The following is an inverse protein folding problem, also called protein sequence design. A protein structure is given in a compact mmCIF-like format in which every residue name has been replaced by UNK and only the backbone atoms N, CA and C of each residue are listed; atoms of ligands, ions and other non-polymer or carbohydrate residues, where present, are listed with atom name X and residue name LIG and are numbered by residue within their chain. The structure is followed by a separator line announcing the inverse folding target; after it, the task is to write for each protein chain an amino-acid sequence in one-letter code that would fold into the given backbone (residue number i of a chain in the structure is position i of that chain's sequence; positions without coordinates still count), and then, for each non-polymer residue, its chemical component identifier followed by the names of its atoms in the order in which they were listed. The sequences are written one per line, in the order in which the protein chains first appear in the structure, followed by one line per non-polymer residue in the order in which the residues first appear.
data_IF_904346709526
#
_entry.id   IF_904346709526
#
_cell.length_a   1.000
_cell.length_b   1.000
_cell.length_c   1.000
_cell.angle_alpha   90.00
_cell.angle_beta   90.00
_cell.angle_gamma   90.00
#
_symmetry.space_group_name_H-M   'P 1'
#
loop_
_entity.id
_entity.type
_entity.pdbx_description
1 polymer ?
#
# COMPACT_ATOMS: atom_id res chain seq x y z
N UNK A 1 -11.68 -3.23 17.95
CA UNK A 1 -10.19 -3.44 18.05
C UNK A 1 -9.93 -2.88 16.52
N UNK A 2 -10.54 -3.25 15.43
CA UNK A 2 -9.79 -2.45 14.11
C UNK A 2 -9.62 -0.97 14.23
N UNK A 3 -10.00 -0.17 14.67
CA UNK A 3 -10.15 1.32 14.97
C UNK A 3 -8.45 1.59 16.07
N UNK A 4 -7.90 0.52 16.76
CA UNK A 4 -6.42 0.93 17.10
C UNK A 4 -5.43 0.22 16.64
N UNK A 5 -5.85 -0.74 15.53
CA UNK A 5 -4.88 -1.36 14.60
C UNK A 5 -4.25 0.05 13.70
N UNK A 6 -5.42 0.87 12.76
CA UNK A 6 -5.62 1.93 12.29
C UNK A 6 -4.87 2.54 12.62
N UNK A 7 -5.13 3.37 14.11
CA UNK A 7 -4.68 4.60 14.38
C UNK A 7 -3.22 3.88 15.17
N UNK A 8 -2.58 3.47 15.15
CA UNK A 8 -1.26 2.64 15.35
C UNK A 8 -0.56 2.74 13.83
N UNK A 9 -1.02 2.39 12.58
CA UNK A 9 -0.21 2.80 11.49
C UNK A 9 -0.18 4.15 11.22
N UNK A 10 -1.24 5.08 11.46
CA UNK A 10 -1.36 6.07 11.57
C UNK A 10 0.42 7.29 12.27
N UNK A 11 0.26 6.30 13.10
CA UNK A 11 1.38 6.73 14.32
C UNK A 11 3.04 6.47 13.87
N UNK A 12 2.78 5.22 12.76
CA UNK A 12 4.18 4.69 12.81
C UNK A 12 4.91 5.73 11.48
N UNK A 13 3.84 5.80 10.70
CA UNK A 13 3.85 6.60 9.42
C UNK A 13 4.45 8.04 10.31
N UNK A 14 3.73 8.47 10.99
CA UNK A 14 3.55 9.67 11.26
C UNK A 14 5.43 10.59 11.77
N UNK A 15 6.09 9.17 12.33
CA UNK A 15 7.85 9.14 12.60
C UNK A 15 8.26 9.46 11.52
N UNK A 16 8.17 9.47 10.33
CA UNK A 16 9.07 9.94 8.90
C UNK A 16 8.32 11.00 8.28
N UNK A 17 9.22 11.44 7.90
CA UNK A 17 9.16 12.95 7.03
C UNK A 17 8.87 12.82 6.01
N UNK A 18 7.41 13.13 5.99
CA UNK A 18 6.41 12.81 4.85
C UNK A 18 6.53 14.26 3.64
N UNK A 19 8.11 14.12 2.96
CA UNK A 19 8.12 14.14 2.37
C UNK A 19 7.57 13.90 0.89
N UNK A 20 7.47 14.83 -0.21
CA UNK A 20 6.64 14.35 -1.97
C UNK A 20 6.84 12.78 -2.25
N UNK A 21 7.54 12.51 -2.15
CA UNK A 21 7.73 10.86 -2.07
C UNK A 21 7.28 9.88 -1.24
N UNK A 22 7.81 10.06 -0.13
CA UNK A 22 6.64 9.35 1.00
C UNK A 22 5.02 9.73 0.72
N UNK A 23 4.62 10.45 0.26
CA UNK A 23 3.20 11.30 0.13
C UNK A 23 2.48 10.21 -1.13
N UNK A 24 3.97 10.18 -2.26
CA UNK A 24 3.02 9.80 -3.61
C UNK A 24 2.90 7.86 -3.06
N UNK A 25 4.26 7.54 -2.42
CA UNK A 25 3.96 6.01 -1.89
C UNK A 25 3.19 5.70 -1.04
N UNK A 26 2.85 6.55 0.09
CA UNK A 26 1.59 6.28 0.81
C UNK A 26 -0.31 6.33 -0.06
N UNK A 27 -0.12 7.43 -0.51
CA UNK A 27 -1.43 7.31 -1.85
C UNK A 27 -1.26 6.64 -2.24
N UNK A 28 -0.74 6.04 -3.35
CA UNK A 28 -0.79 5.01 -4.49
C UNK A 28 -1.22 4.01 -3.35
N UNK A 29 -0.40 3.24 -2.79
CA UNK A 29 -0.52 2.26 -1.86
C UNK A 29 -1.96 2.07 -1.38
N UNK A 30 -2.02 2.91 -0.39
CA UNK A 30 -3.76 3.07 -0.28
C UNK A 30 -4.76 3.01 -0.93
N UNK A 31 -4.37 4.04 -2.31
CA UNK A 31 -5.15 3.47 -3.34
C UNK A 31 -5.37 2.32 -3.93
N UNK A 32 -4.54 1.14 -4.30
CA UNK A 32 -4.63 0.04 -4.70
C UNK A 32 -4.88 -0.94 -3.74
N UNK A 33 -4.89 -0.74 -2.40
CA UNK A 33 -4.81 -1.62 -0.99
C UNK A 33 -6.41 -1.27 -1.27
N UNK A 34 -7.35 -0.25 -0.98
CA UNK A 34 -8.39 0.05 -1.00
C UNK A 34 -9.24 -0.48 -2.38
N UNK A 35 -8.74 -0.06 -3.77
CA UNK A 35 -8.99 -0.16 -5.15
C UNK A 35 -9.22 -1.95 -4.90
N UNK A 36 -8.14 -2.92 -5.19
CA UNK A 36 -8.36 -3.81 -4.90
C UNK A 36 -9.33 -4.79 -3.56
N UNK A 37 -9.68 -4.11 -2.65
CA UNK A 37 -10.63 -4.68 -1.66
C UNK A 37 -11.65 -4.24 -2.21
N UNK A 38 -12.25 -3.18 -2.64
CA UNK A 38 -13.38 -2.49 -3.25
C UNK A 38 -13.97 -4.08 -4.64
N UNK A 39 -13.34 -4.02 -5.20
CA UNK A 39 -13.30 -4.81 -6.44
C UNK A 39 -11.78 -6.04 -6.64
N UNK A 40 -12.63 -7.17 -6.39
CA UNK A 40 -11.13 -8.07 -6.65
C UNK A 40 -11.12 -8.53 -7.77
N UNK A 41 -11.88 -8.34 -8.67
CA UNK A 41 -12.14 -8.93 -10.43
C UNK A 41 -10.90 -7.94 -10.92
N UNK A 42 -10.49 -6.63 -10.32
CA UNK A 42 -9.46 -6.28 -11.04
C UNK A 42 -8.02 -7.53 -11.30
N UNK A 43 -7.71 -8.30 -10.52
CA UNK A 43 -7.03 -9.28 -10.65
C UNK A 43 -6.95 -10.53 -11.16
N UNK A 44 -8.37 -10.41 -12.10
CA UNK A 44 -8.89 -11.49 -13.20
C UNK A 44 -7.62 -11.75 -13.78
N UNK A 45 -6.82 -10.82 -14.57
CA UNK A 45 -5.63 -11.52 -15.92
C UNK A 45 -4.73 -11.72 -14.86
N UNK A 46 -4.23 -11.74 -13.45
CA UNK A 46 -3.09 -11.99 -13.05
C UNK A 46 -3.12 -13.94 -12.40
N UNK A 47 -2.51 -14.55 -12.27
CA UNK A 47 -1.91 -16.09 -11.96
C UNK A 47 -2.79 -16.05 -10.39
N UNK A 48 -3.02 -17.28 -10.79
CA UNK A 48 -3.90 -18.10 -9.14
C UNK A 48 -3.25 -17.36 -7.70
N UNK A 49 -1.93 -17.62 -8.19
CA UNK A 49 -1.04 -17.52 -6.90
C UNK A 49 -0.76 -16.27 -5.84
N UNK A 50 -1.02 -15.62 -7.31
CA UNK A 50 -0.93 -13.60 -6.91
C UNK A 50 -2.10 -13.45 -6.89
N UNK A 51 -3.01 -13.61 -7.53
CA UNK A 51 -5.16 -13.28 -6.69
C UNK A 51 -4.94 -13.78 -5.74
N UNK A 52 -4.16 -15.18 -5.14
CA UNK A 52 -4.69 -15.26 -3.69
C UNK A 52 -4.19 -14.20 -2.25
N UNK A 53 -3.38 -13.90 -2.81
CA UNK A 53 -1.88 -13.02 -1.90
C UNK A 53 -2.57 -11.57 -1.78
N UNK A 54 -2.92 -11.16 -3.03
CA UNK A 54 -3.35 -9.99 -3.45
C UNK A 54 -5.06 -9.79 -3.41
N UNK A 55 -5.68 -10.57 -3.57
CA UNK A 55 -7.32 -10.67 -2.60
C UNK A 55 -7.44 -9.85 -1.16
N UNK A 56 -6.29 -9.87 -0.41
CA UNK A 56 -6.53 -9.17 0.19
C UNK A 56 -5.75 -7.43 0.20
N UNK A 57 -6.61 -6.25 0.47
CA UNK A 57 -6.20 -5.20 0.57
C UNK A 57 -5.22 -4.83 1.02
N UNK A 58 -4.85 -5.33 2.39
CA UNK A 58 -4.07 -5.00 3.51
C UNK A 58 -2.58 -5.76 2.57
N UNK A 59 -2.36 -6.83 1.74
CA UNK A 59 -1.33 -7.64 1.16
C UNK A 59 -1.29 -6.32 0.05
N UNK A 60 -2.32 -6.20 -0.32
CA UNK A 60 -2.17 -5.40 -2.31
C UNK A 60 -1.53 -4.16 -1.77
N UNK A 61 -1.97 -3.31 -1.27
CA UNK A 61 -1.56 -2.09 -0.15
C UNK A 61 0.20 -2.11 -0.03
N UNK A 62 0.39 -2.88 1.09
CA UNK A 62 1.98 -3.33 1.45
C UNK A 62 2.61 -3.78 0.68
N UNK A 63 2.35 -4.14 -0.71
CA UNK A 63 3.48 -4.72 -1.73
C UNK A 63 3.36 -3.69 -2.46
N UNK A 64 2.42 -3.04 -2.43
CA UNK A 64 2.80 -1.56 -3.66
C UNK A 64 3.62 -1.17 -2.92
N UNK A 65 3.13 -0.61 -1.94
CA UNK A 65 4.20 0.25 -0.90
C UNK A 65 5.84 -0.12 -0.72
N UNK A 66 6.42 -1.14 -0.62
CA UNK A 66 7.46 -2.00 -1.01
C UNK A 66 7.67 -1.27 -2.39
N UNK A 67 6.77 -1.99 -3.44
CA UNK A 67 7.42 -2.10 -4.87
C UNK A 67 8.12 -0.63 -5.28
N UNK A 68 7.04 0.67 -4.56
CA UNK A 68 7.49 1.82 -5.04
C UNK A 68 8.43 2.50 -4.54
N UNK A 69 8.58 2.13 -2.55
CA UNK A 69 9.49 2.66 -2.19
C UNK A 69 11.04 2.15 -2.78
N UNK A 70 11.07 1.07 -3.57
CA UNK A 70 12.25 0.62 -4.45
C UNK A 70 12.03 1.12 -5.60
N UNK A 71 11.12 1.01 -7.00
CA UNK A 71 11.18 2.01 -7.83
C UNK A 71 11.40 3.82 -7.47
N UNK A 72 10.84 4.32 -6.69
CA UNK A 72 10.92 5.84 -6.65
C UNK A 72 12.22 5.95 -5.96
N UNK A 73 13.16 6.90 -7.19
CA UNK A 73 14.71 7.22 -6.42
C UNK A 73 14.36 8.19 -4.98
N UNK A 74 15.49 7.53 -4.38
CA UNK A 74 15.77 8.45 -3.46
C UNK A 74 15.64 9.43 -3.38
N UNK A 75 14.81 11.18 -2.56
CA UNK A 75 15.10 12.07 -2.95
C UNK A 75 16.62 12.19 -2.00
N UNK A 76 17.33 12.40 -2.63
CA UNK A 76 18.95 13.11 -1.83
C UNK A 76 18.02 13.97 -1.17
N UNK A 77 18.54 14.16 -0.01
CA UNK A 77 18.84 15.60 1.14
C UNK A 77 19.70 16.23 0.61
#
# INVERSE_FOLDING_TARGET
MFGTIAASGVRIVSREKLNRRAIMIMALSLAVGMGVSQQPLILQFAPDWLKTLLSSGIAAGGITAIVLNLVFPQEKE
#
